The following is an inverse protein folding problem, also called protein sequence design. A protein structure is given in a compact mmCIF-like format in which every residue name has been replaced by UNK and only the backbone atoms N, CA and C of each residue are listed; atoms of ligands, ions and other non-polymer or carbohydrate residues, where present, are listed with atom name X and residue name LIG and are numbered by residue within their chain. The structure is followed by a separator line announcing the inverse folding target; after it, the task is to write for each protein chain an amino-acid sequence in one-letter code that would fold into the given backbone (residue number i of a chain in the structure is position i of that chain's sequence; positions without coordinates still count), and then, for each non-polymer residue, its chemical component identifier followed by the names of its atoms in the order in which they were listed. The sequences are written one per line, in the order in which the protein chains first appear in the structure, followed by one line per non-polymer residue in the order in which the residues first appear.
data_IF_665794327513
#
_entry.id   IF_665794327513
#
_cell.length_a   1.000
_cell.length_b   1.000
_cell.length_c   1.000
_cell.angle_alpha   90.00
_cell.angle_beta   90.00
_cell.angle_gamma   90.00
#
_symmetry.space_group_name_H-M   'P 1'
#
loop_
_entity.id
_entity.type
_entity.pdbx_description
1 polymer ?
#
# COMPACT_ATOMS: atom_id res chain seq x y z
N UNK A 1 -1.19 2.35 6.82
CA UNK A 1 -0.98 1.01 6.41
C UNK A 1 -1.11 1.02 7.69
N UNK A 2 -2.36 -0.31 8.06
CA UNK A 2 -2.29 -1.05 9.21
C UNK A 2 -2.75 -2.65 8.60
N UNK A 3 -1.59 -2.91 9.43
CA UNK A 3 -1.27 -4.39 8.81
C UNK A 3 -2.13 -5.57 9.95
N UNK A 4 -2.76 -6.21 9.36
CA UNK A 4 -3.98 -7.63 10.94
C UNK A 4 -2.79 -8.63 9.84
N UNK A 5 -2.39 -9.28 11.14
CA UNK A 5 -1.44 -10.12 11.44
C UNK A 5 -2.90 -11.03 11.75
N UNK A 6 -2.87 -12.45 11.25
CA UNK A 6 -3.98 -13.17 11.92
C UNK A 6 -3.42 -13.88 13.00
N UNK A 7 -4.35 -14.16 13.89
CA UNK A 7 -3.68 -14.52 15.38
C UNK A 7 -3.49 -15.51 15.28
N UNK A 8 -3.56 -16.60 15.09
CA UNK A 8 -3.10 -18.00 14.88
C UNK A 8 -1.10 -18.19 14.26
N UNK A 9 -0.58 -16.91 13.44
CA UNK A 9 0.66 -16.98 13.19
C UNK A 9 1.29 -16.04 14.41
N UNK A 10 0.77 -15.46 14.97
CA UNK A 10 1.25 -14.94 16.46
C UNK A 10 1.45 -15.89 17.53
N UNK A 11 0.41 -16.88 17.40
CA UNK A 11 0.23 -17.99 18.27
C UNK A 11 1.96 -19.39 17.93
N UNK A 12 1.94 -19.47 17.15
CA UNK A 12 2.79 -19.96 16.24
C UNK A 12 4.61 -19.87 16.54
N UNK A 13 4.74 -18.25 16.47
CA UNK A 13 5.69 -17.72 17.14
C UNK A 13 6.11 -16.88 17.56
N UNK A 14 5.17 -17.04 18.72
CA UNK A 14 5.60 -16.51 20.07
C UNK A 14 5.00 -17.36 21.34
N UNK A 15 5.94 -17.51 22.03
CA UNK A 15 6.44 -18.80 23.78
C UNK A 15 6.51 -18.12 24.78
N UNK A 16 6.16 -18.48 26.07
CA UNK A 16 6.42 -18.04 27.24
C UNK A 16 7.40 -18.98 27.64
N UNK A 17 8.58 -18.82 28.22
CA UNK A 17 9.76 -19.61 29.41
C UNK A 17 9.35 -18.63 30.16
N UNK A 18 9.76 -20.02 31.03
CA UNK A 18 9.75 -19.87 32.83
C UNK A 18 11.12 -19.57 33.45
N UNK A 19 11.37 -18.29 33.67
CA UNK A 19 12.65 -18.53 34.21
C UNK A 19 12.93 -17.73 35.60
N UNK A 20 12.99 -18.81 36.64
CA UNK A 20 12.97 -18.70 37.97
C UNK A 20 11.65 -18.72 38.79
N UNK A 21 11.07 -17.48 38.90
CA UNK A 21 9.71 -17.69 39.44
C UNK A 21 8.66 -16.78 38.41
N UNK A 22 9.30 -16.56 37.28
CA UNK A 22 8.72 -15.08 36.34
C UNK A 22 8.48 -16.33 35.08
N UNK A 23 7.68 -15.83 34.44
CA UNK A 23 6.99 -15.97 33.09
C UNK A 23 7.65 -15.17 31.97
N UNK A 24 8.80 -15.20 30.81
CA UNK A 24 9.06 -13.81 29.94
C UNK A 24 8.20 -14.26 28.67
N UNK A 25 7.68 -13.18 27.84
CA UNK A 25 7.32 -13.83 26.66
C UNK A 25 8.88 -13.28 25.61
N UNK A 26 8.37 -14.24 24.62
CA UNK A 26 9.53 -14.13 23.46
C UNK A 26 8.78 -14.52 22.30
N UNK A 27 9.39 -13.64 21.13
CA UNK A 27 8.85 -14.80 19.16
C UNK A 27 10.25 -14.27 18.80
N UNK A 28 9.86 -15.29 17.74
CA UNK A 28 10.78 -14.72 16.53
C UNK A 28 10.54 -13.91 15.89
N UNK A 29 11.44 -13.23 14.77
CA UNK A 29 11.09 -12.14 13.64
C UNK A 29 10.45 -12.78 12.57
N UNK A 30 9.07 -12.34 12.28
CA UNK A 30 8.40 -13.06 11.37
C UNK A 30 8.05 -11.83 9.73
N UNK A 31 8.59 -12.29 8.88
CA UNK A 31 8.48 -12.18 7.42
C UNK A 31 6.80 -12.48 6.75
N UNK A 32 6.58 -11.61 6.41
CA UNK A 32 5.06 -11.58 5.71
C UNK A 32 5.06 -10.49 4.72
N UNK A 33 4.86 -11.73 3.78
CA UNK A 33 5.15 -11.47 2.20
C UNK A 33 3.16 -11.47 2.01
N UNK A 34 3.31 -10.01 1.60
CA UNK A 34 1.95 -9.46 1.06
C UNK A 34 1.96 -9.35 -0.54
N UNK A 35 0.83 -10.14 -1.09
CA UNK A 35 0.60 -9.93 -2.45
C UNK A 35 0.51 -8.18 -3.10
N UNK A 36 1.26 -8.24 -3.50
CA UNK A 36 0.71 -6.73 -4.52
C UNK A 36 -0.94 -6.84 -4.85
N UNK A 37 -1.49 -7.77 -5.19
CA UNK A 37 -2.69 -8.19 -5.42
C UNK A 37 -4.03 -7.51 -4.74
N UNK A 38 -3.49 -8.12 -3.13
CA UNK A 38 -4.28 -8.14 -2.16
C UNK A 38 -4.40 -6.25 -1.68
N UNK A 39 -3.30 -5.36 -2.01
CA UNK A 39 -3.23 -3.76 -1.95
C UNK A 39 -4.59 -2.97 -2.43
N UNK A 40 -5.27 -2.86 -1.35
CA UNK A 40 -6.46 -2.19 -2.13
C UNK A 40 -5.75 -0.41 -2.06
N UNK A 41 -5.36 0.26 -3.28
CA UNK A 41 -5.31 1.66 -3.33
C UNK A 41 -6.30 2.57 -2.92
N UNK A 42 -6.82 3.15 -1.51
CA UNK A 42 -7.58 4.34 -1.66
C UNK A 42 -7.09 5.49 -2.42
N UNK A 43 -8.25 6.51 -1.91
CA UNK A 43 -8.29 7.85 -3.31
C UNK A 43 -6.76 8.83 -2.81
N UNK A 44 -6.32 8.34 -1.61
CA UNK A 44 -5.04 9.17 -1.24
C UNK A 44 -4.10 8.99 -1.78
N UNK A 45 -4.03 7.73 -1.41
CA UNK A 45 -2.56 6.44 -1.58
C UNK A 45 -2.70 7.08 -3.58
N UNK A 46 -3.54 6.69 -4.27
CA UNK A 46 -3.07 7.22 -5.68
C UNK A 46 -2.98 8.79 -6.05
N UNK A 47 -3.56 9.80 -5.22
CA UNK A 47 -3.18 11.19 -5.26
C UNK A 47 -1.69 11.42 -4.51
N UNK A 48 -1.23 10.69 -3.57
CA UNK A 48 0.54 10.37 -3.41
C UNK A 48 1.47 9.50 -4.33
N UNK A 49 0.55 8.95 -5.30
CA UNK A 49 1.24 8.24 -6.45
C UNK A 49 1.20 9.18 -7.49
N UNK A 50 0.26 9.41 -7.70
CA UNK A 50 0.13 10.81 -8.95
C UNK A 50 1.13 11.99 -8.93
N UNK A 51 0.90 12.40 -7.73
CA UNK A 51 1.98 13.51 -7.29
C UNK A 51 3.12 13.59 -7.39
N UNK A 52 4.10 12.13 -6.88
CA UNK A 52 5.34 11.06 -6.76
C UNK A 52 5.61 11.18 -8.27
N UNK A 53 4.98 10.71 -9.31
CA UNK A 53 5.43 10.24 -10.96
C UNK A 53 4.15 11.16 -11.43
N UNK A 54 3.83 12.87 -11.26
CA UNK A 54 2.86 13.34 -11.83
C UNK A 54 3.54 13.64 -13.51
N UNK A 55 5.03 13.77 -13.88
CA UNK A 55 5.58 13.90 -15.26
C UNK A 55 5.65 12.62 -16.21
N UNK A 56 5.65 11.47 -15.46
CA UNK A 56 5.73 10.24 -16.19
C UNK A 56 4.12 10.03 -15.99
N UNK A 57 3.22 10.08 -15.41
CA UNK A 57 1.37 10.01 -15.68
C UNK A 57 0.97 11.00 -16.50
N UNK A 58 1.56 12.18 -16.62
CA UNK A 58 0.79 13.03 -18.00
C UNK A 58 1.93 12.58 -19.36
N UNK A 59 2.83 12.10 -19.05
CA UNK A 59 3.81 11.30 -20.50
C UNK A 59 2.67 10.27 -21.10
N UNK A 60 2.43 9.03 -20.14
CA UNK A 60 1.51 8.25 -20.48
C UNK A 60 0.17 8.46 -20.62
N UNK A 61 -0.27 9.49 -20.15
CA UNK A 61 -2.17 10.10 -21.08
C UNK A 61 -1.60 10.86 -22.01
N UNK A 62 -0.77 11.49 -22.57
CA UNK A 62 -0.44 12.65 -23.82
C UNK A 62 -0.11 11.00 -24.63
N UNK A 63 0.75 9.89 -24.71
CA UNK A 63 0.95 9.16 -25.52
C UNK A 63 -0.30 8.12 -25.69
N UNK A 64 -1.10 7.15 -24.91
CA UNK A 64 -2.03 6.38 -24.94
C UNK A 64 -3.58 7.58 -25.34
N UNK A 65 -3.98 8.61 -24.69
CA UNK A 65 -4.88 9.09 -24.45
C UNK A 65 -5.32 10.69 -24.71
N UNK A 66 -4.08 10.88 -26.18
CA UNK A 66 -3.98 12.53 -25.99
C UNK A 66 -5.64 13.11 -27.19
N UNK A 67 -6.36 12.47 -26.96
CA UNK A 67 -7.65 12.83 -28.10
C UNK A 67 -8.25 13.69 -26.77
N UNK A 68 -8.58 12.46 -25.65
CA UNK A 68 -9.25 12.49 -24.63
C UNK A 68 -9.20 13.64 -23.91
N UNK A 69 -7.07 13.64 -23.50
CA UNK A 69 -6.71 15.06 -22.75
C UNK A 69 -6.90 16.44 -23.13
N UNK A 70 -6.39 16.47 -24.55
CA UNK A 70 -7.33 17.66 -25.20
C UNK A 70 -8.29 17.81 -25.57
N UNK A 71 -9.71 16.71 -25.21
CA UNK A 71 -11.25 17.17 -24.97
C UNK A 71 -11.43 17.76 -24.11
N UNK A 72 -11.13 17.48 -22.82
CA UNK A 72 -11.09 17.17 -21.73
C UNK A 72 -10.02 18.62 -21.24
N UNK A 73 -9.26 19.49 -21.69
CA UNK A 73 -8.44 20.35 -21.63
C UNK A 73 -9.42 21.78 -22.38
N UNK A 74 -9.96 21.43 -23.91
CA UNK A 74 -10.88 22.37 -23.91
C UNK A 74 -12.04 22.64 -23.34
N UNK A 75 -12.41 21.48 -22.66
CA UNK A 75 -13.71 22.15 -22.24
C UNK A 75 -13.95 22.60 -20.57
N UNK A 76 -12.53 22.18 -19.98
CA UNK A 76 -11.81 23.08 -18.69
C UNK A 76 -11.91 24.40 -19.21
N UNK A 77 -10.80 24.78 -20.19
CA UNK A 77 -10.47 25.97 -20.67
C UNK A 77 -11.62 26.98 -21.14
N UNK A 78 -12.68 26.46 -21.31
CA UNK A 78 -13.90 27.21 -22.02
C UNK A 78 -15.27 27.44 -20.79
N UNK A 79 -14.51 27.07 -19.64
CA UNK A 79 -15.53 27.39 -18.31
C UNK A 79 -15.21 29.11 -17.79
#
# INVERSE_FOLDING_TARGET
MKVTIPYYEIEENAWCEKEGREYYPYSTDMEYEVDVKECEFDRKDLEEIVDRHLGTVIELLLKGHREEVETILREVIHQ
#
